data_IF_550890642959
#
_entry.id   IF_550890642959
#
_cell.length_a   1.000
_cell.length_b   1.000
_cell.length_c   1.000
_cell.angle_alpha   90.00
_cell.angle_beta   90.00
_cell.angle_gamma   90.00
#
_symmetry.space_group_name_H-M   'P 1'
#
loop_
_entity.id
_entity.type
_entity.pdbx_description
1 polymer ?
#
# COMPACT_ATOMS: atom_id res chain seq x y z
N UNK A 1 -16.44 -41.18 41.98
CA UNK A 1 -16.11 -39.56 42.22
C UNK A 1 -15.28 -39.10 41.08
N UNK A 2 -16.55 -38.57 40.59
CA UNK A 2 -15.88 -37.60 39.39
C UNK A 2 -15.23 -36.30 39.45
N UNK A 3 -13.60 -36.55 39.50
CA UNK A 3 -12.52 -35.40 39.70
C UNK A 3 -12.32 -34.31 38.56
N UNK A 4 -13.04 -34.57 37.17
CA UNK A 4 -12.41 -33.98 36.15
C UNK A 4 -13.72 -33.24 35.02
N UNK A 5 -14.91 -32.67 35.58
CA UNK A 5 -15.87 -32.05 35.15
C UNK A 5 -15.87 -30.82 35.23
N UNK A 6 -15.00 -29.88 35.48
CA UNK A 6 -15.08 -27.96 35.53
C UNK A 6 -13.62 -27.32 34.74
N UNK A 7 -12.95 -27.71 34.11
CA UNK A 7 -11.86 -26.94 33.15
C UNK A 7 -11.89 -26.44 31.99
N UNK A 8 -12.84 -26.18 31.74
CA UNK A 8 -13.40 -25.65 30.12
C UNK A 8 -14.74 -25.03 30.38
N UNK A 9 -14.71 -23.61 31.26
CA UNK A 9 -15.68 -22.76 30.95
C UNK A 9 -14.95 -21.63 31.32
N UNK A 10 -13.86 -21.01 30.21
CA UNK A 10 -12.98 -19.82 30.34
C UNK A 10 -13.95 -19.47 28.62
N UNK A 11 -14.64 -18.77 28.59
CA UNK A 11 -15.01 -18.25 27.12
C UNK A 11 -13.76 -17.16 27.38
N UNK A 12 -12.64 -17.22 27.00
CA UNK A 12 -11.48 -15.86 26.67
C UNK A 12 -12.32 -15.05 25.50
N UNK A 13 -12.57 -14.07 25.79
CA UNK A 13 -12.85 -12.68 24.56
C UNK A 13 -11.99 -13.12 23.72
N UNK A 14 -12.96 -13.98 22.65
CA UNK A 14 -12.07 -13.54 20.55
C UNK A 14 -11.70 -12.01 21.04
N UNK A 15 -10.66 -11.40 20.75
CA UNK A 15 -10.50 -10.11 20.59
C UNK A 15 -10.99 -10.18 19.30
N UNK A 16 -11.64 -9.69 18.18
CA UNK A 16 -12.04 -10.04 17.26
C UNK A 16 -12.11 -8.39 16.78
N UNK A 17 -10.39 -8.50 16.17
CA UNK A 17 -10.10 -7.49 16.18
C UNK A 17 -10.82 -6.59 14.88
N UNK A 18 -11.73 -5.78 14.98
CA UNK A 18 -13.06 -5.51 13.37
C UNK A 18 -11.94 -5.36 12.01
N UNK A 19 -11.63 -6.37 11.76
CA UNK A 19 -11.43 -5.71 10.07
C UNK A 19 -12.34 -4.82 9.31
N UNK A 20 -11.92 -4.03 9.00
CA UNK A 20 -12.56 -3.27 8.05
C UNK A 20 -13.37 -3.90 6.56
N UNK A 21 -13.96 -3.42 6.83
CA UNK A 21 -14.63 -3.41 4.83
C UNK A 21 -13.97 -2.95 3.98
N UNK A 22 -14.17 -3.91 2.80
CA UNK A 22 -13.74 -3.29 1.67
C UNK A 22 -13.80 -2.18 1.62
N UNK A 23 -15.02 -1.59 1.81
CA UNK A 23 -15.31 -0.35 0.94
C UNK A 23 -14.69 1.10 1.91
N UNK A 24 -14.52 0.62 3.89
CA UNK A 24 -13.78 1.15 4.22
C UNK A 24 -12.35 1.57 3.74
N UNK A 25 -11.67 0.34 3.33
CA UNK A 25 -10.25 0.45 2.49
C UNK A 25 -9.98 0.83 1.69
N UNK A 26 -11.33 1.12 0.73
CA UNK A 26 -11.09 1.36 -0.51
C UNK A 26 -11.51 2.75 -0.52
N UNK A 27 -12.12 3.44 0.57
CA UNK A 27 -12.42 4.85 0.60
C UNK A 27 -11.25 4.96 1.52
N UNK A 28 -10.55 4.53 1.89
CA UNK A 28 -9.39 5.20 3.30
C UNK A 28 -8.47 6.28 2.17
N UNK A 29 -8.52 7.29 2.76
CA UNK A 29 -7.07 7.96 1.85
C UNK A 29 -6.03 8.26 2.92
N UNK A 30 -5.64 7.49 4.31
CA UNK A 30 -4.95 7.14 5.32
C UNK A 30 -3.56 8.32 5.28
N UNK A 31 -2.31 8.19 4.50
CA UNK A 31 -1.39 9.27 4.91
C UNK A 31 -1.42 9.87 4.21
N UNK A 32 -2.33 10.39 3.27
CA UNK A 32 -2.32 10.93 1.71
C UNK A 32 -3.44 12.33 2.14
N UNK A 33 -2.90 13.10 1.45
CA UNK A 33 -4.22 14.67 0.85
C UNK A 33 -3.54 14.51 -0.02
N UNK A 34 -4.95 14.88 -1.04
CA UNK A 34 -4.47 14.90 -2.52
C UNK A 34 -5.09 16.01 -3.04
N UNK A 35 -4.51 17.13 -3.76
CA UNK A 35 -4.89 18.76 -4.26
C UNK A 35 -4.39 18.47 -5.83
N UNK A 36 -5.12 19.67 -6.83
CA UNK A 36 -4.93 19.11 -7.94
C UNK A 36 -3.52 19.21 -8.29
N UNK A 37 -3.08 20.00 -7.57
CA UNK A 37 -1.01 19.96 -8.24
C UNK A 37 -0.10 18.63 -7.78
N UNK A 38 -0.84 17.94 -6.63
CA UNK A 38 0.21 16.64 -5.71
C UNK A 38 -0.71 16.29 -5.12
N UNK A 39 0.03 15.47 -4.10
CA UNK A 39 -0.72 15.04 -2.68
C UNK A 39 0.30 15.37 -1.53
N UNK A 40 0.13 15.37 -0.13
CA UNK A 40 0.66 15.75 0.51
C UNK A 40 0.87 13.76 1.61
N UNK A 41 2.18 13.57 2.08
CA UNK A 41 1.99 12.44 2.75
C UNK A 41 2.65 12.61 3.92
N UNK A 42 1.65 11.50 5.38
CA UNK A 42 1.66 12.14 6.55
C UNK A 42 1.95 11.02 7.31
N UNK A 43 3.30 10.63 7.92
CA UNK A 43 3.01 9.74 9.08
C UNK A 43 3.77 10.36 10.24
N UNK A 44 3.76 9.51 11.45
CA UNK A 44 3.65 10.50 12.53
C UNK A 44 5.48 11.15 13.00
N UNK A 45 6.03 11.02 12.15
CA UNK A 45 7.96 11.46 12.08
C UNK A 45 8.02 12.31 10.99
N UNK A 46 7.79 12.38 9.66
CA UNK A 46 7.84 12.74 8.57
C UNK A 46 6.27 13.10 7.72
N UNK A 47 6.68 14.27 7.11
CA UNK A 47 5.46 14.89 6.24
C UNK A 47 6.20 15.44 4.93
N UNK A 48 5.72 14.95 3.57
CA UNK A 48 6.35 15.22 2.29
C UNK A 48 4.96 15.94 1.82
N UNK A 49 5.32 16.73 0.52
CA UNK A 49 4.48 17.43 0.00
C UNK A 49 5.45 16.92 -1.56
N UNK A 50 4.40 16.00 -2.62
CA UNK A 50 4.92 16.09 -4.03
C UNK A 50 3.98 16.46 -4.97
N UNK A 51 4.27 17.36 -5.92
CA UNK A 51 3.54 17.68 -6.87
C UNK A 51 3.81 16.75 -8.09
N UNK A 52 2.76 16.83 -9.07
CA UNK A 52 2.38 15.61 -9.92
C UNK A 52 3.54 15.62 -10.90
N UNK A 53 3.65 17.23 -11.21
CA UNK A 53 4.76 17.44 -12.39
C UNK A 53 5.90 17.41 -11.75
N UNK A 54 6.33 16.72 -10.55
CA UNK A 54 8.10 16.82 -10.01
C UNK A 54 8.39 15.48 -9.96
N UNK A 55 7.07 14.50 -10.24
CA UNK A 55 7.60 13.22 -10.19
C UNK A 55 8.28 12.67 -11.68
N UNK A 56 9.66 12.09 -11.50
CA UNK A 56 10.42 11.95 -12.35
C UNK A 56 10.44 10.60 -13.44
N UNK A 57 10.24 9.70 -11.59
CA UNK A 57 9.70 8.05 -11.96
C UNK A 57 8.89 7.35 -10.84
N UNK A 58 8.20 6.54 -11.52
CA UNK A 58 7.63 5.48 -10.54
C UNK A 58 8.02 4.38 -10.99
N UNK A 59 8.45 3.46 -10.09
CA UNK A 59 8.88 2.06 -10.24
C UNK A 59 7.50 1.46 -8.82
N UNK A 60 8.02 -0.06 -9.42
CA UNK A 60 6.94 -0.89 -8.26
C UNK A 60 7.83 -2.73 -8.57
N UNK A 61 7.80 -3.10 -7.65
CA UNK A 61 8.35 -4.17 -7.15
C UNK A 61 7.74 -4.87 -6.05
N UNK A 62 8.15 -6.55 -6.17
CA UNK A 62 7.77 -7.35 -5.15
C UNK A 62 9.34 -7.29 -3.78
N UNK A 63 8.67 -6.87 -3.02
CA UNK A 63 9.96 -7.39 -2.05
C UNK A 63 9.31 -8.58 -0.94
N UNK A 64 10.38 -9.50 -0.73
CA UNK A 64 10.48 -10.77 -0.26
C UNK A 64 10.22 -10.42 1.13
N UNK A 65 9.18 -10.92 1.90
CA UNK A 65 9.15 -10.93 3.07
C UNK A 65 9.39 -12.63 3.59
N UNK A 66 9.52 -12.79 4.64
CA UNK A 66 10.03 -14.22 4.68
C UNK A 66 9.21 -16.03 4.51
N UNK A 67 7.35 -15.08 4.76
CA UNK A 67 6.58 -16.13 4.09
C UNK A 67 5.48 -15.49 2.86
N UNK A 68 5.85 -14.07 2.64
CA UNK A 68 4.88 -13.74 1.76
C UNK A 68 5.78 -12.64 0.85
N UNK A 69 4.94 -12.10 -0.35
CA UNK A 69 5.21 -11.36 -1.47
C UNK A 69 5.11 -10.01 -0.70
N UNK A 70 4.85 -9.09 -0.80
CA UNK A 70 4.84 -7.38 -0.47
C UNK A 70 5.38 -6.47 -1.42
N UNK A 71 3.93 -6.09 -2.61
CA UNK A 71 4.59 -5.03 -3.44
C UNK A 71 4.63 -3.91 -2.64
N UNK A 72 5.21 -3.14 -3.44
CA UNK A 72 6.41 -1.78 -3.05
C UNK A 72 6.12 -0.92 -4.45
N UNK A 73 6.14 0.44 -3.99
CA UNK A 73 6.68 1.55 -5.04
C UNK A 73 7.49 2.71 -4.39
N UNK A 74 7.96 3.12 -5.16
CA UNK A 74 9.30 3.79 -5.11
C UNK A 74 8.68 5.20 -5.98
N UNK A 75 7.97 6.45 -5.59
CA UNK A 75 8.47 7.61 -6.41
C UNK A 75 9.05 8.73 -6.22
N UNK A 76 9.93 8.74 -7.30
CA UNK A 76 11.18 9.38 -7.07
C UNK A 76 10.71 11.00 -8.01
N UNK A 77 11.38 11.53 -7.18
CA UNK A 77 10.64 13.45 -7.51
C UNK A 77 11.98 14.11 -6.90
N UNK A 78 12.25 15.39 -7.87
CA UNK A 78 13.15 16.56 -6.73
C UNK A 78 14.28 15.81 -6.19
N UNK A 79 14.70 14.38 -7.20
CA UNK A 79 16.10 13.68 -6.51
C UNK A 79 15.73 12.86 -4.83
N UNK A 80 14.51 12.96 -4.44
CA UNK A 80 14.01 12.28 -3.51
C UNK A 80 13.35 11.26 -3.38
N UNK A 81 13.32 9.86 -2.99
CA UNK A 81 12.41 8.44 -3.20
C UNK A 81 11.70 8.45 -1.92
N UNK A 82 10.13 8.50 -2.31
CA UNK A 82 9.25 8.14 -1.49
C UNK A 82 9.08 6.58 -1.66
N UNK A 83 9.13 5.96 -0.48
CA UNK A 83 8.96 4.17 -0.78
C UNK A 83 7.87 4.11 0.01
N UNK A 84 6.57 3.74 -0.45
CA UNK A 84 5.06 3.12 0.22
C UNK A 84 5.26 1.35 -0.10
N UNK A 85 4.21 0.70 1.00
CA UNK A 85 3.84 -0.77 0.13
C UNK A 85 2.45 -0.66 0.42
N UNK A 86 1.70 -1.95 -0.31
CA UNK A 86 0.22 -2.34 -0.30
C UNK A 86 -0.12 -2.45 1.23
N UNK A 87 0.47 -2.66 2.10
CA UNK A 87 -0.14 -2.42 4.03
C UNK A 87 -0.39 -0.72 3.86
N UNK A 88 0.40 0.04 3.45
CA UNK A 88 0.38 1.37 3.98
C UNK A 88 -1.04 2.05 4.13
N UNK A 89 -1.79 2.70 5.16
CA UNK A 89 -2.91 3.24 5.09
C UNK A 89 -3.29 4.05 3.59
N UNK A 90 -4.11 3.83 2.68
CA UNK A 90 -4.54 5.10 1.52
C UNK A 90 -3.63 4.60 0.75
N UNK A 91 -2.97 3.06 0.29
CA UNK A 91 -2.15 2.42 -0.96
C UNK A 91 -3.29 2.56 -1.64
N UNK A 92 -4.58 2.02 -2.09
CA UNK A 92 -5.52 1.74 -2.87
C UNK A 92 -5.71 2.90 -3.29
N UNK A 93 -6.16 4.42 -2.51
CA UNK A 93 -6.38 5.53 -3.37
C UNK A 93 -5.23 5.92 -3.93
N UNK A 94 -3.84 6.03 -3.73
CA UNK A 94 -2.85 6.23 -4.24
C UNK A 94 -2.63 5.70 -5.28
N UNK A 95 -2.46 4.38 -5.50
CA UNK A 95 -2.50 3.68 -7.17
C UNK A 95 -3.45 4.48 -7.80
N UNK A 96 -5.03 3.82 -7.44
CA UNK A 96 -6.46 4.71 -8.05
C UNK A 96 -5.56 5.95 -8.54
N UNK A 97 -5.50 7.04 -7.91
CA UNK A 97 -4.61 8.57 -8.05
C UNK A 97 -4.17 8.62 -9.05
N UNK A 98 -2.73 7.91 -9.13
CA UNK A 98 -1.60 7.39 -9.84
C UNK A 98 -1.93 7.21 -11.29
N UNK A 99 -2.91 6.24 -11.44
CA UNK A 99 -3.96 5.93 -12.79
C UNK A 99 -4.26 7.16 -13.25
N UNK A 100 -4.68 7.82 -12.34
CA UNK A 100 -5.69 8.95 -13.11
C UNK A 100 -5.15 10.20 -13.28
N UNK A 101 -3.76 10.41 -12.83
CA UNK A 101 -2.83 11.14 -12.79
C UNK A 101 -2.21 11.40 -14.78
N UNK A 102 -1.42 10.00 -14.39
CA UNK A 102 -0.70 9.65 -15.53
C UNK A 102 -1.27 8.30 -16.42
N UNK A 103 -1.57 8.96 -17.28
CA UNK A 103 -2.05 7.75 -18.15
C UNK A 103 -1.27 6.86 -18.58
N UNK A 104 -0.05 7.02 -19.09
CA UNK A 104 0.84 6.15 -19.06
C UNK A 104 0.86 4.84 -18.30
N UNK A 105 0.57 5.09 -17.16
CA UNK A 105 0.51 3.83 -16.18
C UNK A 105 -0.06 2.56 -16.96
N UNK A 106 0.12 1.48 -17.06
CA UNK A 106 -0.59 0.59 -17.41
C UNK A 106 -1.60 0.01 -16.31
N UNK A 107 -3.00 0.26 -16.69
CA UNK A 107 -4.03 0.10 -15.66
C UNK A 107 -3.93 -1.23 -14.71
N UNK A 108 -3.51 -2.45 -15.24
CA UNK A 108 -3.52 -3.54 -14.49
C UNK A 108 -1.54 -4.03 -14.47
N UNK A 109 -1.01 -3.12 -14.00
CA UNK A 109 0.17 -3.06 -13.36
C UNK A 109 0.22 -3.91 -11.97
N UNK A 110 -0.55 -3.32 -11.46
CA UNK A 110 -0.98 -4.32 -9.72
C UNK A 110 -1.13 -5.27 -10.13
N UNK A 111 -1.79 -6.24 -11.00
CA UNK A 111 -2.23 -7.98 -11.36
C UNK A 111 -1.23 -8.19 -11.71
N UNK A 112 -0.61 -7.60 -12.65
CA UNK A 112 0.82 -8.87 -13.40
C UNK A 112 2.00 -8.06 -12.12
N UNK A 113 2.03 -7.39 -11.82
CA UNK A 113 3.51 -6.98 -10.35
C UNK A 113 3.04 -8.23 -9.47
N UNK A 114 2.32 -9.24 -9.37
CA UNK A 114 1.88 -10.23 -8.22
C UNK A 114 2.58 -11.49 -9.23
N UNK A 115 2.54 -11.84 -10.38
CA UNK A 115 3.16 -12.78 -10.86
C UNK A 115 4.92 -12.53 -11.89
N UNK A 116 5.51 -13.67 -11.60
CA UNK A 116 5.22 -14.62 -11.01
C UNK A 116 5.43 -14.75 -9.18
N UNK A 117 4.73 -15.95 -8.55
CA UNK A 117 5.26 -15.80 -6.74
C UNK A 117 6.62 -16.03 -6.51
N UNK A 118 6.71 -15.18 -5.53
CA UNK A 118 8.12 -15.20 -5.01
C UNK A 118 9.28 -15.40 -5.49
N UNK A 119 9.29 -14.51 -6.76
CA UNK A 119 10.50 -13.47 -7.20
C UNK A 119 10.38 -12.10 -7.42
N UNK A 120 11.18 -11.20 -7.35
CA UNK A 120 11.28 -10.40 -7.23
C UNK A 120 10.81 -9.32 -8.48
N UNK A 121 10.13 -9.22 -8.86
CA UNK A 121 9.36 -8.42 -10.43
C UNK A 121 9.64 -6.60 -9.83
N UNK A 122 10.36 -6.76 -10.69
CA UNK A 122 10.76 -4.43 -10.48
C UNK A 122 10.14 -4.07 -11.91
N UNK A 123 9.17 -3.56 -12.01
CA UNK A 123 9.08 -2.32 -12.79
C UNK A 123 9.05 -1.08 -13.02
N UNK A 124 9.22 -0.49 -14.07
CA UNK A 124 9.15 1.04 -14.11
C UNK A 124 7.64 1.27 -14.81
N UNK A 125 6.84 1.86 -13.46
CA UNK A 125 5.10 1.97 -14.63
C UNK A 125 4.99 3.59 -15.43
N UNK A 126 6.07 4.48 -14.47
CA UNK A 126 6.36 5.59 -15.07
C UNK A 126 7.38 6.16 -14.86
N UNK A 127 7.83 6.69 -15.90
CA UNK A 127 9.56 7.96 -16.28
C UNK A 127 8.30 8.88 -17.10
N UNK A 128 8.85 10.13 -16.07
CA UNK A 128 9.14 11.44 -17.22
C UNK A 128 9.83 11.73 -18.84
N UNK A 129 9.16 11.88 -19.72
CA UNK A 129 9.96 12.02 -20.77
C UNK A 129 10.78 12.91 -20.81
#
# INVERSE_FOLDING_TARGET
>A
MDFFKNLFKRKTPKIIEKTKSFDEIYSDLGMFEYTELGFKFKSKDFQKSINWSDIDQINTYKKDVVIYDLVAMDIISEGHVLTINEESPGWFQLVLKLKEVFQEIPKDWDINIMQPAFEENFTIIYKKP
#
